data_IF_035217645694
#
_entry.id   IF_035217645694
#
_cell.length_a   1.000
_cell.length_b   1.000
_cell.length_c   1.000
_cell.angle_alpha   90.00
_cell.angle_beta   90.00
_cell.angle_gamma   90.00
#
_symmetry.space_group_name_H-M   'P 1'
#
loop_
_entity.id
_entity.type
_entity.pdbx_description
1 polymer ?
#
# COMPACT_ATOMS: atom_id res chain seq x y z
N UNK A 1 62.04 46.73 6.72
CA UNK A 1 62.44 45.35 5.78
C UNK A 1 62.61 44.54 6.43
N UNK A 2 62.12 43.14 5.75
CA UNK A 2 62.51 42.19 5.86
C UNK A 2 60.67 41.25 6.38
N UNK A 3 59.82 40.94 5.81
CA UNK A 3 59.22 39.72 5.00
C UNK A 3 59.04 38.80 5.83
N UNK A 4 57.42 38.37 5.67
CA UNK A 4 57.19 36.78 5.52
C UNK A 4 57.52 36.01 6.08
N UNK A 5 56.59 35.01 7.26
CA UNK A 5 55.56 34.39 6.25
C UNK A 5 54.62 34.06 7.62
N UNK A 6 53.26 34.12 7.08
CA UNK A 6 52.38 32.80 6.14
C UNK A 6 52.90 31.72 7.28
N UNK A 7 51.48 31.00 7.66
CA UNK A 7 51.76 29.33 7.98
C UNK A 7 51.01 29.61 9.80
N UNK A 8 50.36 29.74 10.36
CA UNK A 8 49.81 29.08 11.68
C UNK A 8 48.36 29.12 11.77
N UNK A 9 47.67 29.36 10.69
CA UNK A 9 46.19 28.91 10.25
C UNK A 9 45.99 28.00 9.54
N UNK A 10 47.04 26.91 9.48
CA UNK A 10 46.67 25.78 8.68
C UNK A 10 46.85 24.65 9.98
N UNK A 11 46.91 24.75 11.10
CA UNK A 11 47.21 23.83 11.96
C UNK A 11 45.95 23.11 12.64
N UNK A 12 44.57 23.94 12.54
CA UNK A 12 43.31 23.83 13.09
C UNK A 12 42.59 23.10 12.26
N UNK A 13 42.81 22.79 10.99
CA UNK A 13 41.84 22.09 10.33
C UNK A 13 41.85 20.69 9.98
N UNK A 14 42.85 19.69 10.91
CA UNK A 14 43.27 18.91 10.98
C UNK A 14 42.59 17.61 12.09
N UNK A 15 41.70 17.92 12.53
CA UNK A 15 41.00 17.22 13.82
C UNK A 15 39.76 16.44 12.90
N UNK A 16 39.31 17.05 11.98
CA UNK A 16 37.62 17.16 11.93
C UNK A 16 38.09 15.24 10.63
N UNK A 17 39.46 14.30 10.45
CA UNK A 17 39.21 13.53 9.93
C UNK A 17 40.14 12.59 10.77
N UNK A 18 39.40 11.94 11.84
CA UNK A 18 39.53 10.63 12.99
C UNK A 18 38.08 10.61 13.29
N UNK A 19 36.88 10.16 12.89
CA UNK A 19 35.63 9.80 13.65
C UNK A 19 34.86 8.99 12.26
N UNK A 20 35.44 8.84 11.15
CA UNK A 20 35.26 6.87 10.18
C UNK A 20 35.26 5.93 11.50
N UNK A 21 34.24 5.74 12.55
CA UNK A 21 33.55 4.71 12.74
C UNK A 21 32.50 4.65 11.74
N UNK A 22 32.90 3.45 10.80
CA UNK A 22 31.25 3.47 10.30
C UNK A 22 30.31 2.68 11.23
N UNK A 23 29.12 3.42 11.73
CA UNK A 23 28.24 3.35 12.17
C UNK A 23 27.05 3.66 10.72
N UNK A 24 27.29 2.96 9.39
CA UNK A 24 26.63 2.94 8.64
C UNK A 24 24.91 1.93 9.38
N UNK A 25 24.68 3.07 10.52
CA UNK A 25 23.17 2.61 10.81
C UNK A 25 22.20 3.80 9.72
N UNK A 26 22.16 3.24 8.61
CA UNK A 26 21.01 3.32 7.59
C UNK A 26 20.00 3.79 8.47
N UNK A 27 20.02 4.70 8.68
CA UNK A 27 18.53 5.32 9.67
C UNK A 27 17.66 5.02 8.20
N UNK A 28 17.16 3.75 8.11
CA UNK A 28 15.41 3.28 7.18
C UNK A 28 14.44 4.08 7.54
N UNK A 29 14.54 5.44 7.13
CA UNK A 29 13.60 6.44 6.95
C UNK A 29 12.54 5.90 6.58
N UNK A 30 12.04 4.44 6.04
CA UNK A 30 11.17 3.65 5.89
C UNK A 30 10.25 2.95 6.62
N UNK A 31 10.31 3.03 7.93
CA UNK A 31 9.22 1.68 8.85
C UNK A 31 8.56 3.39 10.07
N UNK A 32 7.56 3.78 9.65
CA UNK A 32 6.25 3.97 10.16
C UNK A 32 5.03 4.36 9.35
N UNK A 33 5.01 4.60 8.08
CA UNK A 33 4.24 5.20 7.28
C UNK A 33 2.67 4.53 7.90
N UNK A 34 2.35 2.76 8.80
CA UNK A 34 1.12 2.04 8.93
C UNK A 34 0.41 1.90 7.53
N UNK A 35 0.76 2.14 6.54
CA UNK A 35 0.53 2.54 5.46
C UNK A 35 1.17 0.75 4.45
N UNK A 36 0.62 0.18 3.25
CA UNK A 36 1.10 -1.19 2.68
C UNK A 36 0.35 -1.41 1.64
N UNK A 37 1.02 -1.54 0.65
CA UNK A 37 0.56 -1.21 -0.97
C UNK A 37 0.56 -2.81 -1.64
N UNK A 38 -0.26 -3.39 -2.14
CA UNK A 38 -0.11 -4.80 -2.70
C UNK A 38 -1.24 -5.20 -4.02
N UNK A 39 -0.59 -5.83 -5.02
CA UNK A 39 -0.97 -6.18 -6.12
C UNK A 39 -1.61 -7.64 -5.71
N UNK A 40 -3.09 -7.84 -5.63
CA UNK A 40 -3.87 -9.26 -5.91
C UNK A 40 -4.26 -9.04 -7.35
N UNK A 41 -4.24 -10.54 -7.57
CA UNK A 41 -4.71 -10.96 -9.03
C UNK A 41 -6.46 -11.24 -8.48
N UNK A 42 -6.88 -11.76 -7.78
CA UNK A 42 -8.24 -11.97 -7.63
C UNK A 42 -8.84 -11.87 -5.90
N UNK A 43 -9.81 -11.15 -5.80
CA UNK A 43 -10.20 -11.56 -4.63
C UNK A 43 -11.58 -12.14 -4.55
N UNK A 44 -12.28 -13.18 -3.88
CA UNK A 44 -13.22 -13.89 -3.81
C UNK A 44 -13.56 -13.71 -2.34
N UNK A 45 -14.53 -12.85 -2.45
CA UNK A 45 -15.67 -12.77 -1.00
C UNK A 45 -17.14 -12.71 -1.49
N UNK A 46 -17.86 -12.28 -0.34
CA UNK A 46 -18.91 -11.93 -0.35
C UNK A 46 -19.69 -10.65 -0.11
N UNK A 47 -20.18 -9.39 -0.69
CA UNK A 47 -20.76 -8.89 -0.32
C UNK A 47 -21.76 -8.40 0.91
N UNK A 48 -20.97 -7.77 1.65
CA UNK A 48 -22.06 -7.70 3.13
C UNK A 48 -22.48 -6.01 3.23
N UNK A 49 -21.82 -5.50 1.89
CA UNK A 49 -22.73 -4.05 2.24
C UNK A 49 -22.17 -2.92 0.66
N UNK A 50 -23.64 -2.53 0.57
CA UNK A 50 -23.73 -1.29 -1.13
C UNK A 50 -23.40 -0.15 -0.35
N UNK A 51 -22.71 0.76 0.13
CA UNK A 51 -22.71 1.97 0.03
C UNK A 51 -22.59 3.19 -1.50
N UNK A 52 -22.77 4.11 -1.16
CA UNK A 52 -22.79 5.65 -2.04
C UNK A 52 -21.86 5.52 -3.08
N UNK A 53 -20.29 4.99 -2.47
CA UNK A 53 -18.89 5.46 -3.23
C UNK A 53 -17.93 4.16 -2.99
N UNK A 54 -18.44 2.80 -2.09
CA UNK A 54 -18.29 1.64 -1.80
C UNK A 54 -19.23 0.68 -1.86
N UNK A 55 -17.92 -0.25 -1.95
CA UNK A 55 -19.07 -1.98 -1.58
C UNK A 55 -18.13 -2.47 -0.66
N UNK A 56 -18.74 -3.15 0.48
CA UNK A 56 -18.10 -4.16 1.58
C UNK A 56 -18.10 -5.11 0.94
N UNK A 57 -16.89 -5.96 0.81
CA UNK A 57 -16.99 -7.32 0.74
C UNK A 57 -15.81 -8.22 1.69
N UNK A 58 -16.60 -9.30 2.35
CA UNK A 58 -15.89 -10.06 3.22
C UNK A 58 -14.93 -11.17 2.66
N UNK A 59 -13.71 -11.64 2.10
CA UNK A 59 -12.50 -12.52 1.78
C UNK A 59 -13.42 -13.74 2.58
N UNK A 60 -13.31 -14.58 1.02
CA UNK A 60 -14.00 -15.96 0.84
C UNK A 60 -12.62 -17.33 1.35
N UNK A 61 -11.63 -16.60 1.06
CA UNK A 61 -10.25 -17.83 0.80
C UNK A 61 -9.30 -16.23 1.49
N UNK A 62 -8.15 -17.08 2.08
CA UNK A 62 -6.89 -15.71 1.97
C UNK A 62 -6.43 -15.12 0.72
N UNK A 63 -6.05 -14.05 0.50
CA UNK A 63 -5.69 -13.72 -0.19
C UNK A 63 -4.28 -13.73 -0.37
N UNK A 64 -3.37 -14.02 -0.96
CA UNK A 64 -1.56 -13.33 -1.46
C UNK A 64 -1.48 -12.47 -2.33
N UNK A 65 -0.33 -11.36 -1.77
CA UNK A 65 -0.16 -10.56 -2.89
C UNK A 65 0.72 -11.40 -4.01
N UNK A 66 0.83 -10.87 -5.41
CA UNK A 66 1.85 -11.50 -6.29
C UNK A 66 2.60 -10.67 -6.57
N UNK A 67 3.37 -9.71 -6.60
CA UNK A 67 4.27 -8.56 -6.82
C UNK A 67 5.04 -7.45 -6.13
N UNK A 68 5.18 -7.82 -5.01
CA UNK A 68 6.03 -6.90 -3.68
C UNK A 68 6.50 -8.18 -2.83
N UNK A 69 8.19 -7.48 -2.19
CA UNK A 69 8.58 -8.00 -1.62
C UNK A 69 8.31 -8.27 0.30
N UNK A 70 7.23 -7.87 0.38
CA UNK A 70 6.07 -7.96 1.68
C UNK A 70 5.05 -8.71 1.10
N UNK A 71 5.07 -10.00 1.24
CA UNK A 71 4.25 -10.91 1.05
C UNK A 71 2.97 -10.65 2.20
N UNK A 72 1.86 -9.93 1.32
CA UNK A 72 0.57 -9.21 2.12
C UNK A 72 -0.34 -10.43 1.81
N UNK A 73 -0.41 -11.27 3.12
CA UNK A 73 -1.25 -12.01 2.98
C UNK A 73 -2.53 -11.19 3.51
N UNK A 74 -3.82 -11.06 3.27
CA UNK A 74 -5.17 -10.92 3.88
C UNK A 74 -6.11 -11.89 4.15
N UNK A 75 -6.13 -12.15 5.41
CA UNK A 75 -7.04 -13.28 5.94
C UNK A 75 -7.91 -13.59 5.45
N UNK A 76 -8.87 -15.14 5.55
CA UNK A 76 -9.89 -15.37 5.09
C UNK A 76 -10.99 -14.61 6.42
N UNK A 77 -12.35 -14.20 5.75
CA UNK A 77 -12.75 -13.08 6.58
C UNK A 77 -12.73 -11.87 6.99
N UNK A 78 -11.58 -11.22 6.08
CA UNK A 78 -11.11 -9.90 5.88
C UNK A 78 -12.48 -8.77 6.02
N UNK A 79 -12.45 -8.09 5.99
CA UNK A 79 -13.59 -6.70 5.50
C UNK A 79 -13.08 -6.04 4.77
N UNK A 80 -13.06 -5.87 3.15
CA UNK A 80 -12.43 -4.78 2.64
C UNK A 80 -14.00 -4.24 1.72
N UNK A 81 -13.18 -2.71 2.03
CA UNK A 81 -13.84 -1.49 1.45
C UNK A 81 -13.07 -1.55 -0.21
N UNK A 82 -14.26 -1.61 -0.90
CA UNK A 82 -13.66 -1.48 -2.53
C UNK A 82 -14.85 0.01 -2.79
N UNK A 83 -13.98 0.48 -3.35
CA UNK A 83 -14.39 1.93 -4.13
C UNK A 83 -15.03 1.75 -5.58
N UNK A 84 -16.23 2.31 -5.37
CA UNK A 84 -16.57 2.13 -6.61
C UNK A 84 -15.70 3.53 -7.49
N UNK A 85 -15.23 2.89 -8.98
CA UNK A 85 -15.19 4.22 -10.06
C UNK A 85 -15.91 5.10 -10.01
N UNK A 86 -15.02 6.89 -10.08
CA UNK A 86 -16.30 7.34 -10.14
C UNK A 86 -16.97 7.62 -11.73
N UNK A 87 -16.99 6.65 -12.79
CA UNK A 87 -17.68 6.78 -13.91
C UNK A 87 -18.86 5.62 -13.62
N UNK A 88 -19.02 4.84 -12.37
CA UNK A 88 -20.24 4.73 -12.22
C UNK A 88 -20.79 4.52 -11.11
N UNK A 89 -22.26 4.60 -11.32
CA UNK A 89 -23.46 5.34 -9.85
C UNK A 89 -23.23 3.97 -9.31
N UNK A 90 -23.83 4.33 -8.00
CA UNK A 90 -24.36 3.16 -6.96
C UNK A 90 -26.08 2.13 -7.96
N UNK A 91 -26.39 2.99 -8.60
CA UNK A 91 -27.60 2.21 -9.57
C UNK A 91 -26.85 1.33 -10.16
N UNK A 92 -26.14 1.89 -10.97
CA UNK A 92 -25.14 0.88 -11.76
C UNK A 92 -24.09 -0.46 -11.46
N UNK A 93 -24.03 -0.23 -10.03
CA UNK A 93 -23.46 -1.22 -9.32
C UNK A 93 -24.71 -2.03 -8.87
N UNK A 94 -25.71 -1.58 -8.47
CA UNK A 94 -26.85 -2.73 -7.71
C UNK A 94 -27.67 -3.05 -9.14
N UNK A 95 -27.38 -2.71 -10.30
CA UNK A 95 -27.78 -3.44 -11.57
C UNK A 95 -26.78 -5.06 -11.73
N UNK A 96 -25.58 -4.61 -11.00
CA UNK A 96 -24.63 -5.94 -11.47
C UNK A 96 -24.36 -6.72 -10.36
N UNK A 97 -24.65 -6.30 -9.11
CA UNK A 97 -23.92 -6.92 -7.61
C UNK A 97 -25.57 -6.65 -6.68
N UNK A 98 -25.56 -7.66 -6.03
CA UNK A 98 -26.29 -7.64 -4.52
C UNK A 98 -25.92 -7.74 -3.20
N UNK A 99 -26.62 -7.20 -2.46
CA UNK A 99 -26.00 -7.90 -0.95
C UNK A 99 -26.16 -9.55 -0.97
N UNK A 100 -25.37 -9.85 -0.08
CA UNK A 100 -24.88 -11.49 0.30
C UNK A 100 -24.47 -12.56 -0.92
N UNK A 101 -24.58 -11.78 -2.45
CA UNK A 101 -23.52 -12.37 -3.29
C UNK A 101 -22.51 -12.73 -3.08
N UNK A 102 -21.96 -13.63 -3.70
CA UNK A 102 -20.12 -14.05 -3.68
C UNK A 102 -19.98 -13.46 -5.10
N UNK A 103 -18.71 -12.54 -5.11
CA UNK A 103 -18.43 -12.00 -6.50
C UNK A 103 -16.99 -12.81 -6.10
N UNK A 104 -15.99 -12.45 -7.55
CA UNK A 104 -14.94 -12.69 -7.78
C UNK A 104 -14.50 -10.88 -8.68
N UNK A 105 -13.45 -10.47 -7.78
CA UNK A 105 -12.95 -8.83 -8.45
C UNK A 105 -11.60 -9.51 -8.98
N UNK A 106 -11.27 -9.04 -10.03
CA UNK A 106 -10.03 -9.21 -10.82
C UNK A 106 -9.29 -7.99 -11.27
N UNK A 107 -8.01 -7.69 -10.81
CA UNK A 107 -6.84 -6.83 -11.52
C UNK A 107 -7.38 -5.50 -10.04
N UNK A 108 -7.04 -5.47 -9.19
CA UNK A 108 -6.79 -4.25 -8.11
C UNK A 108 -5.80 -4.20 -7.09
N UNK A 109 -5.71 -2.98 -7.04
CA UNK A 109 -3.99 -2.32 -5.81
C UNK A 109 -5.33 -2.68 -4.70
N UNK A 110 -4.23 -3.05 -3.50
CA UNK A 110 -4.94 -2.90 -1.88
C UNK A 110 -4.11 -2.23 -1.48
N UNK A 111 -4.50 -1.16 -0.95
CA UNK A 111 -3.86 -0.38 -0.03
C UNK A 111 -4.40 -0.93 1.73
N UNK A 112 -3.25 -1.01 2.23
CA UNK A 112 -3.80 -1.03 4.09
C UNK A 112 -3.26 0.27 4.94
N UNK A 113 -4.11 0.45 5.33
CA UNK A 113 -3.92 1.65 6.55
C UNK A 113 -4.29 1.57 7.45
N UNK A 114 -3.78 1.36 8.54
CA UNK A 114 -3.89 1.07 10.24
C UNK A 114 -5.05 -0.30 10.49
N UNK A 115 -4.91 -1.49 9.64
CA UNK A 115 -5.39 -2.82 9.29
C UNK A 115 -6.63 -2.36 8.51
N UNK A 116 -6.81 -1.89 8.32
CA UNK A 116 -8.32 -1.34 7.10
C UNK A 116 -7.49 -1.45 5.49
N UNK A 117 -8.60 -2.87 5.36
CA UNK A 117 -7.90 -3.09 3.59
C UNK A 117 -8.92 -1.95 2.50
N UNK A 118 -8.70 -1.38 1.78
CA UNK A 118 -9.00 -1.06 1.02
C UNK A 118 -8.31 -0.69 -0.63
N UNK A 119 -9.69 -1.22 -1.16
CA UNK A 119 -9.66 -1.95 -3.15
C UNK A 119 -9.88 -1.13 -3.73
N UNK A 120 -9.27 0.10 -4.56
CA UNK A 120 -9.61 0.47 -5.64
C UNK A 120 -9.79 -0.35 -6.89
N UNK A 121 -10.64 0.15 -7.95
CA UNK A 121 -10.82 -0.60 -8.83
C UNK A 121 -10.23 0.56 -9.72
N UNK A 122 -9.17 -0.08 -10.54
CA UNK A 122 -8.92 0.55 -11.96
C UNK A 122 -9.54 0.27 -12.85
N UNK A 123 -9.26 0.79 -13.99
CA UNK A 123 -10.30 0.65 -15.41
C UNK A 123 -10.52 -0.58 -16.00
N UNK A 124 -9.41 -1.47 -15.62
CA UNK A 124 -9.25 -2.99 -16.35
C UNK A 124 -10.01 -4.09 -15.67
N UNK A 125 -10.65 -3.37 -14.04
CA UNK A 125 -11.07 -4.17 -12.98
C UNK A 125 -12.40 -4.46 -13.97
N UNK A 126 -12.48 -6.11 -13.39
CA UNK A 126 -14.15 -6.75 -13.61
C UNK A 126 -14.75 -7.16 -12.12
N UNK A 127 -15.73 -7.06 -11.99
CA UNK A 127 -17.00 -7.69 -10.91
C UNK A 127 -17.91 -8.67 -11.53
N UNK A 128 -17.62 -9.85 -11.37
CA UNK A 128 -17.87 -11.16 -11.85
C UNK A 128 -18.51 -11.80 -10.71
N UNK A 129 -19.83 -12.38 -10.82
CA UNK A 129 -20.96 -12.75 -9.77
C UNK A 129 -20.15 -14.65 -9.52
N UNK A 130 -19.87 -15.27 -8.88
CA UNK A 130 -19.68 -16.74 -8.84
C UNK A 130 -20.97 -17.65 -8.00
N UNK A 131 -20.67 -18.55 -8.66
CA UNK A 131 -21.71 -19.24 -8.01
C UNK A 131 -21.52 -20.11 -6.45
#
# INVERSE_FOLDING_TARGET
MKKLSSVTTVLILLIIFMGCSKNTEENDASMKSGESFAHIRHLIGTITAIREESLIVNTATEISSTQTSDDLDIPKGSEIYIFIPFKDTREDILKRVKMNEKVRISYSNIAITNGIYTLTIVEDSQITKED
#
